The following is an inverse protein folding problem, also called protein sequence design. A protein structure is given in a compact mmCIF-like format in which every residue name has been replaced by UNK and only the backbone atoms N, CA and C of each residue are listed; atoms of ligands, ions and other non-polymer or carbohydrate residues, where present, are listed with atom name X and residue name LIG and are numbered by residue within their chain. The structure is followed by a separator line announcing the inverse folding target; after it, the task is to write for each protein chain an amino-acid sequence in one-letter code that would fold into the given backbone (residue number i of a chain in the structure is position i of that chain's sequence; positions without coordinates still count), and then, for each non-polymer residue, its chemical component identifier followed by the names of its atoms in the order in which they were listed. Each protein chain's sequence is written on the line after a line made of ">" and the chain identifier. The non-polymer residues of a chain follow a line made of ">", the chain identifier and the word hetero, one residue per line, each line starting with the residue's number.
data_IF_124288207864
#
_entry.id   IF_124288207864
#
_cell.length_a   1.000
_cell.length_b   1.000
_cell.length_c   1.000
_cell.angle_alpha   90.00
_cell.angle_beta   90.00
_cell.angle_gamma   90.00
#
_symmetry.space_group_name_H-M   'P 1'
#
loop_
_entity.id
_entity.type
_entity.pdbx_description
1 polymer ?
#
# COMPACT_ATOMS: atom_id res chain seq x y z
N UNK A 1 -9.79 -10.61 10.26
CA UNK A 1 -9.03 -9.63 9.44
C UNK A 1 -8.88 -9.28 7.92
N UNK A 2 -8.90 -8.15 7.31
CA UNK A 2 -9.48 -7.84 6.02
C UNK A 2 -8.20 -7.39 5.37
N UNK A 3 -7.15 -7.92 4.52
CA UNK A 3 -6.29 -7.19 3.63
C UNK A 3 -7.04 -6.53 2.42
N UNK A 4 -6.53 -5.81 1.90
CA UNK A 4 -6.60 -4.65 1.31
C UNK A 4 -5.32 -3.92 0.38
N UNK A 5 -5.49 -3.66 -1.11
CA UNK A 5 -4.48 -3.38 -1.94
C UNK A 5 -5.07 -2.39 -3.23
N UNK A 6 -4.54 -1.39 -3.34
CA UNK A 6 -4.57 -1.26 -4.99
C UNK A 6 -3.09 -0.86 -5.76
N UNK A 7 -3.04 -1.04 -6.71
CA UNK A 7 -1.79 -0.99 -7.02
C UNK A 7 -1.85 -0.05 -8.60
N UNK A 8 -1.06 1.21 -8.23
CA UNK A 8 -0.92 2.29 -9.35
C UNK A 8 0.42 1.34 -10.72
N UNK A 9 -0.14 1.40 -11.45
CA UNK A 9 0.57 1.02 -12.51
C UNK A 9 1.22 2.48 -12.92
N UNK A 10 2.75 2.85 -13.03
CA UNK A 10 3.06 3.88 -13.78
C UNK A 10 3.80 3.85 -14.90
N UNK A 11 4.16 4.83 -15.75
CA UNK A 11 5.24 5.25 -17.07
C UNK A 11 6.14 4.23 -16.51
N UNK A 12 6.73 3.75 -17.59
CA UNK A 12 8.30 3.13 -17.79
C UNK A 12 9.53 4.39 -17.36
N UNK A 13 9.11 5.62 -17.70
CA UNK A 13 9.95 6.59 -17.62
C UNK A 13 9.57 7.58 -16.11
N UNK A 14 8.71 7.16 -15.45
CA UNK A 14 8.13 8.08 -14.35
C UNK A 14 9.11 7.80 -12.98
N UNK A 15 9.34 9.38 -12.59
CA UNK A 15 10.48 9.32 -11.81
C UNK A 15 9.95 8.24 -10.30
N UNK A 16 10.62 7.43 -10.06
CA UNK A 16 9.68 7.18 -8.26
C UNK A 16 10.37 7.18 -7.41
N UNK A 17 11.10 8.40 -7.46
CA UNK A 17 11.33 9.71 -6.28
C UNK A 17 10.44 10.34 -5.86
N UNK A 18 9.35 10.17 -6.66
CA UNK A 18 8.21 11.16 -6.68
C UNK A 18 7.44 10.19 -5.64
N UNK A 19 7.35 9.06 -5.81
CA UNK A 19 6.86 8.16 -5.05
C UNK A 19 7.33 8.11 -3.26
N UNK A 20 8.70 8.06 -3.34
CA UNK A 20 9.70 7.66 -2.03
C UNK A 20 8.90 9.03 -1.38
N UNK A 21 8.98 10.04 -1.99
CA UNK A 21 8.77 11.08 -1.45
C UNK A 21 7.52 11.36 -0.59
N UNK A 22 6.40 10.90 -1.77
CA UNK A 22 5.02 10.80 -0.76
C UNK A 22 5.03 9.87 0.14
N UNK A 23 5.63 8.78 0.35
CA UNK A 23 5.67 7.93 0.95
C UNK A 23 6.56 8.40 2.19
N UNK A 24 7.33 8.71 2.40
CA UNK A 24 8.39 9.31 3.57
C UNK A 24 7.08 10.91 4.25
N UNK A 25 6.59 11.75 3.81
CA UNK A 25 6.13 12.54 3.81
C UNK A 25 4.52 12.55 4.31
N UNK A 26 4.03 11.58 4.22
CA UNK A 26 2.74 11.06 3.87
C UNK A 26 2.72 9.81 4.96
N UNK A 27 3.53 8.50 5.05
CA UNK A 27 2.74 7.30 5.19
C UNK A 27 2.74 7.04 6.56
N UNK A 28 3.34 8.37 7.25
CA UNK A 28 3.05 8.26 8.62
C UNK A 28 1.68 8.75 9.66
N UNK A 29 0.87 9.04 8.73
CA UNK A 29 -0.16 9.83 8.87
C UNK A 29 -0.97 8.95 9.12
N UNK A 30 -1.26 7.88 8.70
CA UNK A 30 -2.10 6.76 8.79
C UNK A 30 -1.48 5.88 10.17
N UNK A 31 -0.57 6.04 10.73
CA UNK A 31 0.13 5.71 12.16
C UNK A 31 -0.58 5.59 13.03
N UNK A 32 -1.29 4.33 13.65
CA UNK A 32 -2.52 4.45 14.68
C UNK A 32 -4.01 4.34 14.02
N UNK A 33 -3.72 4.60 12.64
CA UNK A 33 -5.23 4.41 12.43
C UNK A 33 -6.45 3.28 12.82
N UNK A 34 -7.88 3.26 13.20
CA UNK A 34 -8.13 2.88 13.48
C UNK A 34 -8.19 1.48 12.84
N UNK A 35 -8.23 0.45 13.76
CA UNK A 35 -8.60 -0.74 12.93
C UNK A 35 -7.61 -1.59 12.06
N UNK A 36 -6.14 -0.55 11.98
CA UNK A 36 -5.33 -0.88 11.34
C UNK A 36 -4.39 -1.67 11.59
N UNK A 37 -4.10 -2.94 11.53
CA UNK A 37 -2.91 -3.81 12.29
C UNK A 37 -1.41 -3.73 11.42
N UNK A 38 -1.60 -3.74 10.19
CA UNK A 38 -0.32 -2.74 10.02
C UNK A 38 -0.46 -2.35 7.94
N UNK A 39 0.55 -1.94 7.66
CA UNK A 39 0.83 -1.39 6.19
C UNK A 39 1.77 -1.25 5.59
N UNK A 40 2.36 -2.00 4.29
CA UNK A 40 3.12 -1.89 3.72
C UNK A 40 3.01 -1.09 2.44
N UNK A 41 4.19 0.01 2.35
CA UNK A 41 4.16 0.78 0.91
C UNK A 41 5.02 0.22 0.26
N UNK A 42 4.29 -0.40 -1.01
CA UNK A 42 5.66 -1.76 -1.43
C UNK A 42 5.69 -0.85 -3.18
N UNK A 43 7.03 -0.38 -3.59
CA UNK A 43 7.01 -0.05 -5.09
C UNK A 43 8.06 -0.66 -6.03
N UNK A 44 7.75 -1.18 -6.86
CA UNK A 44 8.34 -2.06 -8.05
C UNK A 44 8.56 -1.28 -8.65
N UNK A 45 10.26 -0.81 -9.11
CA UNK A 45 10.38 0.05 -10.13
C UNK A 45 11.67 -0.93 -11.47
N UNK A 46 10.83 -0.20 -12.20
CA UNK A 46 11.93 -0.43 -13.65
C UNK A 46 13.17 -1.06 -13.48
N UNK A 47 13.63 -2.46 -13.93
CA UNK A 47 14.97 -2.26 -13.50
C UNK A 47 15.76 -2.38 -12.63
N UNK A 48 15.51 -2.53 -11.38
CA UNK A 48 15.82 -3.21 -10.26
C UNK A 48 14.93 -4.29 -9.90
N UNK A 49 15.76 -5.36 -9.80
CA UNK A 49 15.41 -6.96 -9.55
C UNK A 49 15.08 -7.71 -10.84
N UNK A 50 15.64 -7.17 -11.88
CA UNK A 50 14.83 -7.08 -12.99
C UNK A 50 12.83 -7.37 -13.34
N UNK A 51 12.97 -6.48 -12.35
CA UNK A 51 11.43 -5.75 -12.74
C UNK A 51 11.25 -4.86 -14.16
N UNK A 52 9.35 -5.36 -14.84
CA UNK A 52 9.33 -4.62 -15.99
C UNK A 52 8.79 -4.03 -16.09
N UNK A 53 8.38 -3.35 -14.52
CA UNK A 53 7.08 -2.34 -14.77
C UNK A 53 7.99 -1.20 -13.49
N UNK A 54 7.32 0.02 -13.36
CA UNK A 54 6.79 0.58 -12.53
C UNK A 54 5.77 0.85 -11.37
N UNK A 55 5.63 0.81 -10.32
CA UNK A 55 4.50 0.55 -9.90
C UNK A 55 4.58 1.02 -8.32
N UNK A 56 3.42 1.49 -8.19
CA UNK A 56 3.48 1.61 -5.89
C UNK A 56 1.61 1.11 -5.95
N UNK A 57 2.06 -0.20 -4.99
CA UNK A 57 1.29 -0.84 -4.35
C UNK A 57 0.86 -1.15 -3.13
N UNK A 58 -0.03 0.19 -2.07
CA UNK A 58 0.22 0.16 -0.43
C UNK A 58 -0.67 -1.20 -0.26
N UNK A 59 -0.41 -1.90 0.35
CA UNK A 59 -1.10 -3.56 1.27
C UNK A 59 -1.40 -2.94 2.56
N UNK A 60 -2.83 -2.74 3.02
CA UNK A 60 -3.11 -3.03 4.03
C UNK A 60 -3.77 -3.81 4.73
N UNK A 61 -3.41 -4.15 6.15
CA UNK A 61 -4.04 -5.39 6.87
C UNK A 61 -4.87 -4.55 7.89
N UNK A 62 -5.74 -4.34 7.77
CA UNK A 62 -7.06 -3.89 8.68
C UNK A 62 -7.85 -5.57 9.79
N UNK A 63 -7.97 -4.95 10.91
CA UNK A 63 -8.58 -5.86 11.73
C UNK A 63 -9.84 -6.19 11.91
N UNK A 64 -10.59 -5.27 11.08
CA UNK A 64 -12.05 -5.22 11.15
C UNK A 64 -12.73 -4.48 9.91
N UNK A 65 -13.87 -4.66 9.54
CA UNK A 65 -14.02 -3.58 7.59
C UNK A 65 -14.54 -2.35 8.23
N UNK A 66 -14.87 -1.88 9.54
CA UNK A 66 -15.14 -0.09 10.16
C UNK A 66 -13.48 0.41 9.65
N UNK A 67 -12.30 0.03 9.95
CA UNK A 67 -11.42 0.52 9.93
C UNK A 67 -11.17 1.69 8.21
N UNK A 68 -11.74 -0.27 7.70
CA UNK A 68 -11.07 0.31 6.10
C UNK A 68 -12.08 1.03 5.21
N UNK A 69 -13.13 0.81 5.91
CA UNK A 69 -14.35 1.67 6.09
C UNK A 69 -14.26 3.28 5.79
N UNK A 70 -13.96 3.61 7.07
CA UNK A 70 -13.28 5.23 7.15
C UNK A 70 -11.83 5.06 6.56
N UNK A 71 -11.14 4.77 6.30
CA UNK A 71 -10.44 4.71 5.13
C UNK A 71 -10.76 5.10 3.74
N UNK A 72 -11.03 4.34 3.43
CA UNK A 72 -11.82 4.62 2.00
C UNK A 72 -13.33 5.75 1.74
N UNK A 73 -13.82 5.93 2.89
CA UNK A 73 -15.16 6.60 2.37
C UNK A 73 -15.22 7.69 3.14
N UNK A 74 -14.22 8.29 3.99
CA UNK A 74 -14.07 9.60 5.13
C UNK A 74 -12.89 10.55 4.55
N UNK A 75 -13.02 10.65 3.69
CA UNK A 75 -11.38 11.22 3.04
C UNK A 75 -10.36 10.67 2.98
N UNK A 76 -9.65 10.18 3.85
CA UNK A 76 -8.42 9.80 3.71
C UNK A 76 -7.83 9.59 2.05
N UNK A 77 -8.88 8.49 1.32
CA UNK A 77 -8.54 8.35 0.18
C UNK A 77 -8.35 9.00 -0.67
N UNK A 78 -8.87 10.41 -0.39
CA UNK A 78 -8.86 10.93 -1.48
C UNK A 78 -8.21 12.14 -2.51
N UNK A 79 -6.59 11.57 -1.46
CA UNK A 79 -5.24 11.87 -2.45
C UNK A 79 -5.01 11.24 -3.07
N UNK A 80 -5.27 9.59 -3.06
CA UNK A 80 -5.15 8.83 -4.60
C UNK A 80 -5.67 9.18 -5.52
N UNK A 81 -6.70 9.66 -5.25
CA UNK A 81 -8.31 9.92 -6.14
C UNK A 81 -7.73 10.89 -6.93
N UNK A 82 -6.91 12.32 -6.10
CA UNK A 82 -6.55 13.01 -6.68
C UNK A 82 -5.05 12.94 -7.66
N UNK A 83 -4.34 12.33 -7.34
CA UNK A 83 -3.11 12.33 -7.31
C UNK A 83 -3.01 11.14 -8.84
N UNK A 84 -3.51 9.98 -8.42
CA UNK A 84 -3.57 9.00 -9.70
C UNK A 84 -5.24 8.63 -10.31
N UNK A 85 -5.88 8.95 -9.90
CA UNK A 85 -7.74 8.77 -10.57
C UNK A 85 -7.87 7.87 -9.72
N UNK A 86 -9.26 7.62 -9.92
CA UNK A 86 -9.67 5.86 -10.06
C UNK A 86 -9.03 4.62 -10.04
N UNK A 87 -8.98 3.50 -8.82
CA UNK A 87 -8.36 2.84 -8.66
C UNK A 87 -9.18 1.78 -8.52
N UNK A 88 -8.69 -0.09 -8.79
CA UNK A 88 -9.26 -0.65 -8.52
C UNK A 88 -8.79 -1.30 -6.86
N UNK A 89 -9.49 -1.44 -6.38
CA UNK A 89 -9.28 -1.86 -4.45
C UNK A 89 -9.00 -3.25 -4.55
N UNK A 90 -8.39 -4.21 -4.43
CA UNK A 90 -8.40 -5.06 -4.26
C UNK A 90 -8.97 -5.51 -2.57
N UNK A 91 -9.43 -6.69 -2.03
CA UNK A 91 -9.98 -6.81 -0.67
C UNK A 91 -9.98 -8.43 -0.79
N UNK A 92 -9.25 -8.93 0.21
CA UNK A 92 -9.61 -10.51 0.09
C UNK A 92 -9.37 -10.62 2.18
N UNK A 93 -9.95 -11.83 2.19
CA UNK A 93 -9.85 -12.39 3.87
C UNK A 93 -8.33 -13.14 4.03
N UNK A 94 -7.48 -13.48 5.08
CA UNK A 94 -6.23 -14.09 4.77
C UNK A 94 -6.81 -15.32 5.74
N UNK A 95 -6.11 -16.44 5.25
CA UNK A 95 -6.77 -17.96 4.99
C UNK A 95 -5.37 -18.23 6.02
N UNK A 96 -4.07 -17.88 6.47
CA UNK A 96 -3.19 -18.20 6.81
C UNK A 96 -2.05 -16.92 7.18
N UNK A 97 -1.39 -16.43 8.56
CA UNK A 97 -0.34 -15.43 8.40
C UNK A 97 0.28 -15.66 9.48
N UNK A 98 1.19 -15.30 9.72
CA UNK A 98 2.49 -15.60 10.60
C UNK A 98 3.11 -14.13 10.53
N UNK A 99 3.03 -13.26 11.74
CA UNK A 99 3.30 -11.91 12.09
C UNK A 99 4.05 -12.23 13.00
N UNK A 100 5.66 -12.30 13.09
CA UNK A 100 7.13 -12.44 13.68
C UNK A 100 7.12 -10.66 13.80
N UNK A 101 8.08 -10.68 15.20
CA UNK A 101 8.62 -8.91 15.52
C UNK A 101 9.39 -8.47 13.90
N UNK A 102 10.15 -9.23 13.52
CA UNK A 102 10.70 -8.77 12.16
C UNK A 102 10.22 -8.32 10.93
N UNK A 103 8.69 -8.54 10.74
CA UNK A 103 8.19 -8.24 9.96
C UNK A 103 8.12 -6.69 9.63
N UNK A 104 8.69 -5.94 10.51
CA UNK A 104 8.25 -4.36 10.44
C UNK A 104 9.99 -4.21 9.75
N UNK A 105 11.14 -4.81 10.00
CA UNK A 105 12.59 -4.85 9.77
C UNK A 105 12.45 -5.36 8.40
N UNK A 106 11.74 -5.44 7.57
CA UNK A 106 11.55 -6.22 5.96
C UNK A 106 11.79 -5.08 5.07
N UNK A 107 13.11 -5.61 4.40
CA UNK A 107 12.90 -4.22 2.98
C UNK A 107 12.27 -5.12 1.92
N UNK A 108 11.86 -5.90 1.63
CA UNK A 108 11.50 -6.56 0.24
C UNK A 108 10.26 -7.42 0.75
N UNK A 109 9.41 -7.77 -0.01
CA UNK A 109 8.19 -8.49 -0.53
C UNK A 109 8.35 -8.80 -1.66
N UNK A 110 7.88 -10.30 -1.47
CA UNK A 110 7.71 -11.08 -2.71
C UNK A 110 6.31 -11.48 -2.63
N UNK A 111 5.81 -11.06 -3.79
CA UNK A 111 3.76 -11.38 -3.76
C UNK A 111 3.87 -11.81 -5.07
N UNK A 112 3.40 -12.59 -5.06
CA UNK A 112 2.97 -14.70 -5.94
C UNK A 112 1.90 -13.80 -6.75
#
# INVERSE_FOLDING_TARGET
>A
MIGMQYKINLPADYNMNVIRERVKNNGYKTDGFHSLKFKFYMITEKTINGNLQNSYAPLYLWKNHSGMNKFLFEGFYDNILESFGWQHVNTGIPLFYDFSDEIANSKYVFEL
#
